data_IF_045073262454
#
_entry.id   IF_045073262454
#
_cell.length_a   1.000
_cell.length_b   1.000
_cell.length_c   1.000
_cell.angle_alpha   90.00
_cell.angle_beta   90.00
_cell.angle_gamma   90.00
#
_symmetry.space_group_name_H-M   'P 1'
#
loop_
_entity.id
_entity.type
_entity.pdbx_description
1 polymer ?
#
# COMPACT_ATOMS: atom_id res chain seq x y z
N UNK A 1 -25.99 -10.78 11.46
CA UNK A 1 -26.14 -9.18 10.35
C UNK A 1 -24.54 -9.24 10.28
N UNK A 2 -24.98 -9.46 8.34
CA UNK A 2 -23.32 -9.16 7.96
C UNK A 2 -23.93 -8.87 6.58
N UNK A 3 -24.48 -7.54 6.48
CA UNK A 3 -25.17 -7.36 5.41
C UNK A 3 -24.41 -5.76 5.23
N UNK A 4 -23.52 -4.95 6.23
CA UNK A 4 -23.33 -3.64 5.66
C UNK A 4 -21.76 -3.30 6.43
N UNK A 5 -21.23 -4.32 5.74
CA UNK A 5 -19.28 -4.22 5.96
C UNK A 5 -19.16 -3.79 4.59
N UNK A 6 -18.26 -3.07 4.07
CA UNK A 6 -17.31 -2.45 3.06
C UNK A 6 -16.66 -3.57 2.42
N UNK A 7 -15.90 -4.72 3.41
CA UNK A 7 -14.82 -5.88 3.08
C UNK A 7 -15.80 -6.67 3.68
N UNK A 8 -16.73 -7.26 3.17
CA UNK A 8 -17.42 -8.85 3.63
C UNK A 8 -16.23 -9.82 4.12
N UNK A 9 -15.25 -10.18 3.42
CA UNK A 9 -14.48 -11.37 3.53
C UNK A 9 -13.75 -11.10 4.63
N UNK A 10 -13.64 -9.95 5.08
CA UNK A 10 -12.75 -9.49 6.12
C UNK A 10 -13.71 -9.89 7.71
N UNK A 11 -14.74 -10.05 7.45
CA UNK A 11 -16.32 -9.89 8.90
C UNK A 11 -16.21 -11.29 8.26
N UNK A 12 -16.67 -11.86 7.45
CA UNK A 12 -17.14 -13.28 7.58
C UNK A 12 -15.19 -13.97 8.52
N UNK A 13 -13.86 -13.86 7.77
CA UNK A 13 -13.03 -14.47 8.61
C UNK A 13 -13.06 -14.01 9.88
N UNK A 14 -13.30 -13.11 10.51
CA UNK A 14 -13.55 -12.76 11.89
C UNK A 14 -14.74 -13.51 12.41
N UNK A 15 -15.41 -13.57 12.13
CA UNK A 15 -16.82 -14.72 12.14
C UNK A 15 -16.40 -16.11 12.50
N UNK A 16 -15.31 -16.42 11.35
CA UNK A 16 -15.07 -18.23 11.62
C UNK A 16 -13.86 -18.17 12.68
N UNK A 17 -13.27 -17.12 12.80
CA UNK A 17 -12.19 -17.54 13.99
C UNK A 17 -13.25 -17.03 15.28
N UNK A 18 -14.42 -16.63 15.72
CA UNK A 18 -15.44 -16.28 17.03
C UNK A 18 -15.64 -17.39 16.95
N UNK A 19 -16.12 -18.35 15.86
CA UNK A 19 -17.10 -19.92 15.82
C UNK A 19 -16.05 -20.44 16.37
N UNK A 20 -14.87 -20.83 16.74
CA UNK A 20 -13.39 -21.62 16.43
C UNK A 20 -12.87 -21.83 15.42
N UNK A 21 -13.12 -21.84 14.23
CA UNK A 21 -12.44 -21.73 12.96
C UNK A 21 -10.51 -21.28 12.92
N UNK A 22 -9.74 -22.28 12.31
CA UNK A 22 -8.74 -21.76 12.23
C UNK A 22 -8.68 -21.14 11.13
N UNK A 23 -8.03 -20.28 10.90
CA UNK A 23 -7.75 -19.51 8.93
C UNK A 23 -6.60 -19.91 8.94
N UNK A 24 -6.11 -20.31 7.88
CA UNK A 24 -4.65 -20.36 7.74
C UNK A 24 -4.34 -19.38 6.18
N UNK A 25 -2.93 -19.12 6.15
CA UNK A 25 -2.74 -18.29 5.00
C UNK A 25 -1.81 -18.65 4.38
N UNK A 26 -1.94 -19.80 3.12
CA UNK A 26 -1.37 -20.24 2.28
C UNK A 26 -0.86 -19.47 1.01
N UNK A 27 -0.12 -19.71 0.19
CA UNK A 27 0.86 -19.16 -0.91
C UNK A 27 -0.72 -19.79 -2.07
N UNK A 28 -1.58 -19.14 -2.63
CA UNK A 28 -2.29 -20.04 -3.42
C UNK A 28 -1.83 -19.78 -4.66
N UNK A 29 -1.05 -20.61 -5.17
CA UNK A 29 -0.40 -20.78 -6.79
C UNK A 29 -1.66 -21.07 -7.96
N UNK A 30 -2.83 -21.43 -7.31
CA UNK A 30 -3.45 -20.97 -8.53
C UNK A 30 -5.02 -19.98 -8.36
N UNK A 31 -4.45 -18.52 -8.24
CA UNK A 31 -5.65 -18.05 -7.74
C UNK A 31 -5.43 -16.38 -9.08
N UNK A 32 -5.65 -16.65 -10.16
CA UNK A 32 -5.36 -15.61 -11.42
C UNK A 32 -6.36 -14.33 -10.50
N UNK A 33 -6.01 -12.77 -10.95
CA UNK A 33 -7.07 -11.68 -10.93
C UNK A 33 -7.66 -11.69 -11.83
N UNK A 34 -9.13 -11.68 -12.05
CA UNK A 34 -10.19 -11.57 -13.65
C UNK A 34 -10.27 -10.21 -13.81
N UNK A 35 -9.26 -9.16 -12.71
CA UNK A 35 -9.36 -8.00 -13.41
C UNK A 35 -7.81 -7.67 -13.83
N UNK A 36 -7.64 -8.01 -14.72
CA UNK A 36 -6.43 -6.99 -15.47
C UNK A 36 -6.27 -5.53 -15.06
N UNK A 37 -5.37 -4.98 -15.00
CA UNK A 37 -4.84 -3.67 -14.73
C UNK A 37 -3.98 -2.89 -16.11
N UNK A 38 -4.21 -3.26 -17.12
CA UNK A 38 -3.68 -2.82 -18.24
C UNK A 38 -3.02 -1.63 -18.24
N UNK A 39 -3.09 -0.51 -17.63
CA UNK A 39 -2.53 0.67 -17.27
C UNK A 39 -2.31 1.31 -15.98
N UNK A 40 -1.14 1.80 -15.68
CA UNK A 40 -0.99 2.82 -14.53
C UNK A 40 -1.69 3.24 -14.27
N UNK A 41 -2.52 4.00 -14.92
CA UNK A 41 -3.46 4.66 -14.77
C UNK A 41 -4.90 4.32 -13.17
N UNK A 42 -5.51 2.54 -14.43
CA UNK A 42 -6.26 1.93 -13.58
C UNK A 42 -5.00 1.26 -12.27
N UNK A 43 -4.27 0.96 -12.11
CA UNK A 43 -3.53 0.90 -10.59
C UNK A 43 -3.50 1.54 -9.75
N UNK A 44 -3.43 2.94 -10.41
CA UNK A 44 -3.49 4.62 -9.23
C UNK A 44 -4.88 4.80 -9.20
N UNK A 45 -6.12 4.41 -9.90
CA UNK A 45 -7.20 4.94 -9.07
C UNK A 45 -7.80 3.70 -7.94
N UNK A 46 -6.89 2.55 -8.28
CA UNK A 46 -7.37 1.91 -7.27
C UNK A 46 -6.58 2.17 -5.94
N UNK A 47 -5.41 1.79 -6.05
CA UNK A 47 -4.84 2.35 -4.56
C UNK A 47 -5.37 3.90 -4.15
N UNK A 48 -5.42 4.86 -4.96
CA UNK A 48 -5.73 6.49 -4.26
C UNK A 48 -7.51 6.40 -3.95
N UNK A 49 -7.85 4.83 -3.92
CA UNK A 49 -9.47 4.83 -3.31
C UNK A 49 -9.24 4.26 -1.80
N UNK A 50 -8.24 3.49 -1.92
CA UNK A 50 -8.38 2.66 -0.58
C UNK A 50 -7.21 3.10 0.53
N UNK A 51 -6.28 3.88 0.11
CA UNK A 51 -4.64 3.80 0.87
C UNK A 51 -5.62 4.86 1.80
N UNK A 52 -5.96 5.69 1.69
CA UNK A 52 -5.99 6.89 2.71
C UNK A 52 -6.91 6.11 3.51
N UNK A 53 -8.17 5.64 3.19
CA UNK A 53 -9.25 4.57 3.94
C UNK A 53 -8.86 3.47 4.75
N UNK A 54 -7.63 2.79 4.36
CA UNK A 54 -6.32 1.91 5.11
C UNK A 54 -5.67 2.61 6.49
N UNK A 55 -5.73 3.96 6.15
CA UNK A 55 -4.97 4.76 7.02
C UNK A 55 -5.66 5.26 8.36
N UNK A 56 -7.20 4.79 7.66
CA UNK A 56 -8.52 5.70 9.01
C UNK A 56 -8.77 6.99 8.89
N UNK A 57 -8.14 7.42 7.43
CA UNK A 57 -8.51 8.84 7.24
C UNK A 57 -7.38 9.48 8.97
N UNK A 58 -6.30 9.42 9.28
CA UNK A 58 -5.62 9.70 10.28
C UNK A 58 -4.11 10.57 9.54
N UNK A 59 -4.23 11.55 9.19
CA UNK A 59 -3.05 12.45 8.67
C UNK A 59 -1.21 12.17 9.54
N UNK A 60 -1.56 11.80 11.02
CA UNK A 60 -0.40 11.92 11.56
C UNK A 60 0.28 10.12 11.12
N UNK A 61 -0.89 9.22 10.93
CA UNK A 61 -0.17 7.90 10.47
C UNK A 61 -0.14 8.00 8.63
N UNK A 62 -0.63 8.75 7.88
CA UNK A 62 -0.39 9.26 6.66
C UNK A 62 1.05 9.90 6.64
N UNK A 63 1.30 11.05 7.35
CA UNK A 63 2.80 11.64 7.27
C UNK A 63 4.11 10.48 8.33
N UNK A 64 3.56 9.88 9.10
CA UNK A 64 4.40 8.72 9.44
C UNK A 64 4.69 7.35 8.30
N UNK A 65 3.94 7.00 7.38
CA UNK A 65 3.62 5.94 6.57
C UNK A 65 4.51 6.38 5.45
N UNK A 66 4.25 7.76 4.49
CA UNK A 66 4.88 8.74 4.01
C UNK A 66 6.44 8.98 4.16
N UNK A 67 7.31 9.10 5.47
CA UNK A 67 8.25 9.58 5.64
C UNK A 67 8.98 7.91 6.24
N UNK A 68 8.12 6.72 6.37
CA UNK A 68 8.95 5.86 6.72
C UNK A 68 9.13 4.78 4.94
N UNK A 69 7.92 5.07 3.94
CA UNK A 69 8.62 4.65 2.40
C UNK A 69 9.72 5.72 2.52
N UNK A 70 9.77 6.75 2.30
CA UNK A 70 10.72 8.01 1.99
C UNK A 70 11.70 7.39 2.56
N UNK A 71 12.17 7.30 3.92
CA UNK A 71 13.43 6.60 5.07
C UNK A 71 13.78 5.38 3.86
N UNK A 72 12.84 4.77 3.88
CA UNK A 72 13.31 2.80 3.58
C UNK A 72 13.78 3.03 1.73
N UNK A 73 13.01 3.24 1.31
CA UNK A 73 12.44 3.05 -0.39
C UNK A 73 13.71 4.53 -0.78
N UNK A 74 13.63 5.31 -0.29
CA UNK A 74 14.44 6.45 -1.41
C UNK A 74 15.80 7.12 -0.01
N UNK A 75 15.70 6.63 0.84
CA UNK A 75 16.95 7.26 1.38
C UNK A 75 18.26 6.54 0.85
N UNK A 76 18.73 5.38 0.72
CA UNK A 76 19.59 4.40 0.05
C UNK A 76 20.25 4.98 -1.41
N UNK A 77 19.15 5.12 -2.00
CA UNK A 77 19.82 5.87 -3.33
C UNK A 77 20.09 7.49 -3.03
N UNK A 78 19.54 8.37 -2.61
CA UNK A 78 19.72 9.82 -2.49
C UNK A 78 20.94 9.68 -1.55
N UNK A 79 21.46 8.88 -0.39
CA UNK A 79 22.33 9.04 0.50
C UNK A 79 23.66 8.62 -0.70
N UNK A 80 23.40 7.94 -1.63
CA UNK A 80 24.32 6.95 -2.60
C UNK A 80 24.94 7.88 -3.29
N UNK A 81 24.10 8.71 -3.78
CA UNK A 81 24.23 9.65 -4.92
C UNK A 81 24.74 11.15 -4.19
N UNK A 82 23.99 11.67 -3.09
CA UNK A 82 24.83 12.59 -2.36
C UNK A 82 26.35 12.17 -2.26
N UNK A 83 26.77 11.15 -1.29
CA UNK A 83 28.00 10.78 -1.40
C UNK A 83 28.69 10.90 -1.89
N UNK A 84 28.54 10.35 -3.33
CA UNK A 84 29.19 10.18 -4.64
C UNK A 84 29.18 11.65 -4.81
N UNK A 85 28.46 12.80 -4.93
CA UNK A 85 28.67 14.26 -5.68
C UNK A 85 29.53 15.10 -4.37
N UNK A 86 29.30 14.38 -3.10
CA UNK A 86 29.66 15.11 -2.25
C UNK A 86 31.65 14.35 -1.74
N UNK A 87 31.99 13.84 -2.52
CA UNK A 87 32.97 13.31 -2.13
C UNK A 87 33.39 12.12 -0.97
N UNK A 88 32.37 11.97 0.24
CA UNK A 88 31.38 11.63 1.19
C UNK A 88 31.56 9.58 0.94
N UNK A 89 32.88 9.45 0.88
CA UNK A 89 33.00 7.68 0.72
C UNK A 89 32.20 6.82 1.76
N UNK A 90 32.43 7.58 3.21
CA UNK A 90 31.39 6.43 4.20
C UNK A 90 29.87 6.71 3.54
N UNK A 91 29.25 7.67 3.00
CA UNK A 91 28.08 7.87 2.81
C UNK A 91 27.45 7.64 1.92
N UNK A 92 28.16 7.25 0.71
CA UNK A 92 28.05 6.43 -0.51
C UNK A 92 27.86 5.25 -0.31
N UNK A 93 29.41 4.60 0.48
CA UNK A 93 29.12 3.06 0.86
C UNK A 93 27.99 2.59 1.80
N UNK A 94 27.99 3.68 2.72
CA UNK A 94 26.37 3.26 3.65
C UNK A 94 24.78 3.23 2.52
N UNK A 95 24.89 4.28 2.27
CA UNK A 95 23.76 4.21 1.19
C UNK A 95 23.69 2.94 -0.07
N UNK A 96 24.71 3.09 -0.95
CA UNK A 96 25.06 1.57 -1.57
C UNK A 96 24.28 0.36 -0.83
N UNK A 97 25.66 -0.03 0.00
CA UNK A 97 24.78 -1.26 1.01
C UNK A 97 23.20 -1.06 1.39
N UNK A 98 23.04 -0.31 1.79
CA UNK A 98 21.34 -0.19 2.28
C UNK A 98 20.67 -0.77 1.09
N UNK A 99 21.19 0.17 -0.16
CA UNK A 99 20.14 0.06 -1.58
C UNK A 99 20.28 -1.75 -1.65
N UNK A 100 21.68 -2.00 -1.63
CA UNK A 100 22.02 -3.71 -2.12
C UNK A 100 21.66 -4.73 -1.47
N UNK A 101 21.40 -4.03 0.21
CA UNK A 101 20.63 -5.37 1.10
C UNK A 101 18.95 -5.03 0.60
N UNK A 102 18.53 -4.08 0.79
CA UNK A 102 17.33 -3.95 0.15
C UNK A 102 16.52 -4.72 -1.33
N UNK A 103 17.69 -4.73 -2.60
CA UNK A 103 17.71 -5.17 -3.69
C UNK A 103 17.46 -6.71 -3.64
N UNK A 104 18.51 -6.90 -2.70
CA UNK A 104 18.96 -8.30 -1.81
C UNK A 104 17.57 -9.25 -1.62
N UNK A 105 17.42 -8.28 -0.53
CA UNK A 105 15.84 -8.95 -0.28
C UNK A 105 14.69 -9.09 -0.51
N UNK A 106 14.18 -8.55 -2.40
CA UNK A 106 13.24 -8.54 -2.88
C UNK A 106 13.21 -9.58 -3.82
N UNK A 107 14.83 -10.14 -3.75
CA UNK A 107 14.82 -10.63 -5.12
C UNK A 107 13.97 -12.58 -4.72
N UNK A 108 13.83 -12.32 -3.97
CA UNK A 108 13.14 -13.93 -3.94
C UNK A 108 11.60 -13.85 -4.10
N UNK A 109 11.15 -12.46 -3.49
CA UNK A 109 9.99 -12.13 -4.29
C UNK A 109 9.49 -12.20 -5.73
N UNK A 110 11.22 -11.01 -6.40
CA UNK A 110 10.50 -11.84 -7.95
C UNK A 110 10.50 -13.08 -8.35
N UNK A 111 11.79 -14.02 -7.79
CA UNK A 111 12.21 -14.64 -8.43
C UNK A 111 10.54 -15.96 -8.10
N UNK A 112 9.61 -15.95 -7.44
CA UNK A 112 8.48 -16.24 -7.06
C UNK A 112 7.49 -16.16 -7.82
N UNK A 113 7.30 -14.66 -8.31
CA UNK A 113 6.19 -14.26 -9.17
C UNK A 113 6.79 -14.24 -10.44
N UNK A 114 8.10 -14.98 -10.55
CA UNK A 114 8.09 -15.57 -11.91
C UNK A 114 8.79 -14.08 -13.06
N UNK A 115 9.18 -13.05 -12.05
CA UNK A 115 9.34 -11.22 -12.95
C UNK A 115 11.30 -11.32 -13.20
N UNK A 116 11.73 -10.64 -13.92
CA UNK A 116 12.52 -10.31 -14.40
C UNK A 116 13.74 -9.49 -13.29
N UNK A 117 14.78 -10.19 -12.70
CA UNK A 117 15.13 -9.51 -11.54
C UNK A 117 16.16 -8.07 -11.30
N UNK A 118 16.32 -7.66 -13.32
CA UNK A 118 16.84 -6.32 -12.90
C UNK A 118 15.89 -5.65 -12.77
N UNK A 119 14.48 -5.99 -12.84
CA UNK A 119 13.71 -4.63 -11.66
C UNK A 119 13.57 -4.91 -10.38
N UNK A 120 14.51 -5.40 -9.63
CA UNK A 120 14.80 -5.03 -8.36
C UNK A 120 15.61 -3.72 -7.75
N UNK A 121 16.56 -3.44 -8.49
CA UNK A 121 16.87 -1.97 -8.12
C UNK A 121 15.75 -0.80 -8.17
N UNK A 122 14.85 -1.49 -9.17
CA UNK A 122 13.82 -0.46 -9.52
C UNK A 122 12.74 -0.16 -8.22
N UNK A 123 12.98 -1.10 -7.20
CA UNK A 123 12.01 -0.52 -6.38
C UNK A 123 11.87 0.85 -5.48
N UNK A 124 13.17 1.49 -5.60
CA UNK A 124 12.62 2.89 -5.25
C UNK A 124 11.82 3.73 -5.66
N UNK A 125 12.28 3.45 -7.10
CA UNK A 125 10.74 3.89 -8.14
C UNK A 125 9.95 3.76 -7.94
N UNK A 126 9.22 2.24 -7.79
CA UNK A 126 7.95 1.75 -7.70
C UNK A 126 7.51 2.17 -6.10
N UNK A 127 8.20 2.35 -5.20
CA UNK A 127 8.02 2.99 -3.57
C UNK A 127 7.70 4.13 -3.91
N UNK A 128 8.30 5.28 -4.91
CA UNK A 128 8.05 6.29 -4.84
C UNK A 128 6.35 6.52 -5.63
N UNK A 129 6.17 5.63 -7.05
CA UNK A 129 5.12 6.13 -7.54
C UNK A 129 3.98 5.41 -6.57
N UNK A 130 3.70 4.73 -5.63
CA UNK A 130 3.09 4.12 -4.33
C UNK A 130 2.74 5.21 -3.56
N UNK A 131 4.02 5.87 -3.05
CA UNK A 131 3.81 7.51 -2.09
C UNK A 131 3.23 8.19 -2.94
N UNK A 132 3.19 8.84 -4.21
CA UNK A 132 2.46 9.52 -4.87
C UNK A 132 1.19 9.14 -4.76
N UNK A 133 0.52 7.80 -4.76
CA UNK A 133 -0.63 7.32 -5.12
C UNK A 133 -1.37 7.61 -4.00
N UNK A 134 -0.35 7.52 -2.83
CA UNK A 134 -0.99 7.35 -1.14
C UNK A 134 -1.15 8.80 -0.72
N UNK A 135 -0.10 9.86 -1.28
CA UNK A 135 -0.30 11.26 -0.82
C UNK A 135 -1.75 11.61 -1.89
N UNK A 136 -1.74 11.67 -3.14
CA UNK A 136 -2.94 11.82 -4.21
C UNK A 136 -4.28 10.77 -3.27
N UNK A 137 -4.30 9.69 -2.76
CA UNK A 137 -5.32 9.67 -2.12
C UNK A 137 -5.66 10.45 -0.89
N UNK A 138 -5.23 10.92 -0.28
CA UNK A 138 -5.07 11.75 0.77
C UNK A 138 -5.67 13.48 0.10
N UNK A 139 -5.33 13.87 -0.47
CA UNK A 139 -5.69 14.96 -1.09
C UNK A 139 -6.98 15.06 -1.86
N UNK A 140 -6.94 13.77 -2.47
CA UNK A 140 -8.68 13.61 -2.95
C UNK A 140 -9.43 13.24 -1.55
N UNK A 141 -9.41 12.93 -0.53
CA UNK A 141 -10.00 12.85 0.56
C UNK A 141 -10.43 14.45 0.55
N UNK A 142 -9.47 15.48 1.16
CA UNK A 142 -9.34 16.79 1.33
C UNK A 142 -10.11 17.27 0.21
N UNK A 143 -9.99 16.83 -0.82
CA UNK A 143 -11.08 18.27 -2.08
C UNK A 143 -12.57 17.41 -1.98
N UNK A 144 -12.81 16.48 -1.11
CA UNK A 144 -13.94 16.33 -0.81
C UNK A 144 -14.70 15.03 -1.86
N UNK A 145 -13.70 14.60 -3.03
CA UNK A 145 -13.86 13.61 -3.53
C UNK A 145 -14.00 12.32 -3.06
N UNK A 146 -13.14 12.30 -1.42
CA UNK A 146 -13.19 10.71 -0.84
C UNK A 146 -14.87 10.18 -0.37
N UNK A 147 -15.44 11.11 -0.73
CA UNK A 147 -17.12 10.33 -0.34
C UNK A 147 -17.78 9.91 -2.00
N UNK A 148 -17.28 9.95 -3.26
CA UNK A 148 -17.92 10.01 -4.34
C UNK A 148 -17.74 8.35 -4.37
N UNK A 149 -18.26 7.40 -3.12
CA UNK A 149 -18.85 6.01 -3.70
C UNK A 149 -20.23 6.34 -3.65
N UNK A 150 -20.90 6.13 -4.90
CA UNK A 150 -22.35 6.05 -5.41
C UNK A 150 -23.22 7.03 -4.94
N UNK A 151 -23.12 8.39 -4.68
CA UNK A 151 -24.05 9.25 -4.53
C UNK A 151 -25.24 9.27 -3.36
N UNK A 152 -24.55 8.39 -2.64
CA UNK A 152 -25.61 8.17 -1.20
C UNK A 152 -25.24 8.58 -0.29
N UNK A 153 -25.26 9.45 0.14
CA UNK A 153 -25.32 10.04 1.75
C UNK A 153 -26.05 8.71 2.60
N UNK A 154 -25.39 8.03 3.20
CA UNK A 154 -26.40 7.21 3.77
C UNK A 154 -26.31 7.96 5.22
N UNK A 155 -27.46 8.48 5.59
CA UNK A 155 -28.64 8.88 6.53
C UNK A 155 -28.17 7.78 7.58
N UNK A 156 -27.89 8.32 9.04
CA UNK A 156 -27.19 7.88 10.29
C UNK A 156 -28.82 7.17 10.45
N UNK A 157 -28.52 6.40 11.14
CA UNK A 157 -29.57 5.12 11.21
C UNK A 157 -30.20 5.98 12.58
N UNK A 158 -31.44 6.38 12.04
CA UNK A 158 -32.64 6.66 13.55
C UNK A 158 -32.74 5.94 14.34
N UNK A 159 -32.31 5.48 15.54
CA UNK A 159 -32.84 4.76 16.71
C UNK A 159 -34.26 4.44 16.41
N UNK A 160 -34.73 3.56 16.37
CA UNK A 160 -36.01 2.90 16.00
C UNK A 160 -36.96 3.27 17.46
N UNK A 161 -37.90 3.83 17.53
CA UNK A 161 -38.75 3.78 18.84
C UNK A 161 -39.22 2.84 19.55
N UNK A 162 -38.50 2.38 20.23
CA UNK A 162 -39.35 1.74 21.62
C UNK A 162 -40.44 1.13 21.47
N UNK A 163 -41.35 0.35 20.96
CA UNK A 163 -43.25 -0.03 21.85
C UNK A 163 -42.88 -1.49 22.07
#
# INVERSE_FOLDING_TARGET
MIRQAVIDDVSLAKAVRRAGGRVWLGLADRVDSIRPYPDLADLWRMVARSAYAQLRHNPPALLGTVAGLALVYLAPPVTLAAGLLTGDGPAAWAGGAAWAVMTGTYLPMLRYYRQPPWLAPLLPYTALLYLLMTVDSAVRHYRGQGAAWKGRTYARPEAAPDR
#
